data_IF_568029853779
#
_entry.id   IF_568029853779
#
_cell.length_a   1.000
_cell.length_b   1.000
_cell.length_c   1.000
_cell.angle_alpha   90.00
_cell.angle_beta   90.00
_cell.angle_gamma   90.00
#
_symmetry.space_group_name_H-M   'P 1'
#
loop_
_entity.id
_entity.type
_entity.pdbx_description
1 polymer ?
#
# COMPACT_ATOMS: atom_id res chain seq x y z
N UNK A 1 -24.64 -25.93 -7.47
CA UNK A 1 -26.13 -25.00 -7.99
C UNK A 1 -25.93 -23.34 -7.72
N UNK A 2 -25.70 -23.06 -8.38
CA UNK A 2 -25.17 -21.17 -8.44
C UNK A 2 -27.33 -21.11 -8.50
N UNK A 3 -27.26 -20.18 -7.87
CA UNK A 3 -28.96 -19.98 -8.10
C UNK A 3 -29.09 -18.74 -8.90
N UNK A 4 -30.34 -18.79 -9.54
CA UNK A 4 -30.58 -17.87 -10.61
C UNK A 4 -30.90 -16.22 -10.10
N UNK A 5 -30.13 -16.08 -9.11
CA UNK A 5 -30.00 -14.26 -8.25
C UNK A 5 -29.01 -14.00 -8.67
N UNK A 6 -29.11 -12.57 -9.45
CA UNK A 6 -28.47 -12.26 -10.64
C UNK A 6 -27.53 -11.06 -9.13
N UNK A 7 -28.68 -10.95 -8.27
CA UNK A 7 -28.00 -9.67 -7.12
C UNK A 7 -27.65 -10.59 -6.15
N UNK A 8 -27.31 -11.74 -5.97
CA UNK A 8 -26.83 -12.39 -4.58
C UNK A 8 -25.37 -12.21 -4.28
N UNK A 9 -24.35 -12.44 -5.64
CA UNK A 9 -23.07 -11.78 -5.58
C UNK A 9 -23.12 -10.72 -4.89
N UNK A 10 -23.39 -9.37 -5.64
CA UNK A 10 -23.18 -8.26 -4.85
C UNK A 10 -23.92 -8.04 -3.03
N UNK A 11 -25.40 -8.71 -3.17
CA UNK A 11 -25.43 -8.65 -1.72
C UNK A 11 -24.33 -9.65 -0.59
N UNK A 12 -23.85 -10.28 -1.50
CA UNK A 12 -22.55 -11.14 -0.64
C UNK A 12 -21.45 -9.95 -0.11
N UNK A 13 -20.94 -9.75 -1.12
CA UNK A 13 -20.24 -8.31 -1.88
C UNK A 13 -20.32 -7.16 -0.16
N UNK A 14 -21.65 -6.80 -0.46
CA UNK A 14 -21.76 -5.94 0.38
C UNK A 14 -21.67 -6.56 1.95
N UNK A 15 -22.48 -7.51 2.42
CA UNK A 15 -22.26 -7.79 3.38
C UNK A 15 -20.88 -8.47 4.01
N UNK A 16 -20.21 -9.16 3.14
CA UNK A 16 -18.60 -9.62 3.60
C UNK A 16 -17.94 -8.76 3.17
N UNK A 17 -17.53 -7.18 2.62
CA UNK A 17 -16.99 -6.12 2.42
C UNK A 17 -17.29 -5.16 3.70
N UNK A 18 -18.42 -5.16 4.38
CA UNK A 18 -19.05 -5.03 5.20
C UNK A 18 -18.75 -4.86 6.65
N UNK A 19 -18.61 -6.21 6.45
CA UNK A 19 -18.15 -7.07 7.88
C UNK A 19 -16.72 -6.92 8.00
N UNK A 20 -15.89 -7.18 7.00
CA UNK A 20 -14.40 -7.07 6.35
C UNK A 20 -13.92 -5.59 7.31
N UNK A 21 -14.63 -4.88 6.94
CA UNK A 21 -13.91 -3.31 7.05
C UNK A 21 -14.90 -2.79 8.28
N UNK A 22 -16.03 -2.68 8.53
CA UNK A 22 -16.52 -1.98 9.56
C UNK A 22 -16.44 -2.64 11.10
N UNK A 23 -16.26 -4.14 10.67
CA UNK A 23 -16.17 -4.41 12.13
C UNK A 23 -14.77 -4.31 13.07
N UNK A 24 -13.53 -4.20 11.90
CA UNK A 24 -12.60 -3.91 12.66
C UNK A 24 -12.13 -2.17 13.03
N UNK A 25 -12.99 -1.57 12.02
CA UNK A 25 -13.35 0.10 12.70
C UNK A 25 -13.98 0.33 13.93
N UNK A 26 -15.20 -0.88 14.17
CA UNK A 26 -15.93 -0.45 15.31
C UNK A 26 -15.04 -0.91 16.57
N UNK A 27 -14.43 -1.89 16.35
CA UNK A 27 -13.42 -2.52 17.40
C UNK A 27 -12.17 -1.62 17.67
N UNK A 28 -11.89 -0.78 16.91
CA UNK A 28 -11.16 0.23 16.94
C UNK A 28 -11.79 1.73 17.59
N UNK A 29 -12.37 1.81 17.46
CA UNK A 29 -13.37 2.96 18.33
C UNK A 29 -13.34 2.30 19.68
N UNK A 30 -14.05 0.95 20.19
CA UNK A 30 -14.05 0.72 20.89
C UNK A 30 -12.40 0.70 21.94
N UNK A 31 -11.42 0.08 21.67
CA UNK A 31 -10.02 -0.07 22.37
C UNK A 31 -9.77 1.75 22.37
N UNK A 32 -9.78 2.43 21.42
CA UNK A 32 -8.88 3.48 21.30
C UNK A 32 -10.02 4.56 22.29
N UNK A 33 -11.29 4.61 22.14
CA UNK A 33 -12.02 5.33 23.47
C UNK A 33 -11.47 5.04 24.51
N UNK A 34 -10.49 3.93 25.30
CA UNK A 34 -10.03 4.29 26.38
C UNK A 34 -8.52 4.66 26.75
N UNK A 35 -8.01 5.03 25.59
CA UNK A 35 -6.60 5.57 25.02
C UNK A 35 -6.71 7.07 25.26
N UNK A 36 -5.57 7.70 26.12
CA UNK A 36 -5.35 8.86 26.54
C UNK A 36 -4.52 9.25 25.11
N UNK A 37 -4.88 11.06 24.27
CA UNK A 37 -4.70 11.04 23.22
C UNK A 37 -3.31 11.96 24.18
N UNK A 38 -2.02 11.24 22.91
CA UNK A 38 -0.63 11.32 22.99
C UNK A 38 -0.40 10.39 24.17
N UNK A 39 -1.27 9.30 24.72
CA UNK A 39 -0.31 8.54 25.20
C UNK A 39 0.55 7.16 24.53
N UNK A 40 1.92 6.89 25.30
CA UNK A 40 3.04 5.84 24.30
C UNK A 40 2.44 4.96 24.03
N UNK A 41 1.15 4.43 24.34
CA UNK A 41 1.06 2.88 23.76
C UNK A 41 -0.11 3.22 22.58
N UNK A 42 -0.42 4.65 22.39
CA UNK A 42 -1.35 4.78 21.17
C UNK A 42 -0.17 5.81 20.04
N UNK A 43 0.99 6.07 20.86
CA UNK A 43 2.37 6.35 19.34
C UNK A 43 2.41 4.83 19.27
N UNK A 44 3.14 4.06 20.26
CA UNK A 44 3.47 2.60 19.57
C UNK A 44 2.37 2.02 18.71
N UNK A 45 1.10 1.90 18.78
CA UNK A 45 0.31 1.48 17.62
C UNK A 45 0.07 2.47 16.07
N UNK A 46 -0.18 3.53 16.50
CA UNK A 46 0.89 4.38 15.33
C UNK A 46 2.06 3.97 14.49
N UNK A 47 3.10 3.63 15.35
CA UNK A 47 4.27 3.33 14.82
C UNK A 47 4.75 2.05 14.47
N UNK A 48 3.83 1.35 14.74
CA UNK A 48 3.11 -0.70 14.35
C UNK A 48 2.64 -0.41 12.63
N UNK A 49 1.29 0.44 13.02
CA UNK A 49 0.24 0.69 11.72
C UNK A 49 1.65 1.67 10.77
N UNK A 50 1.89 2.13 10.45
CA UNK A 50 2.78 2.82 9.60
C UNK A 50 4.55 2.13 8.79
N UNK A 51 4.84 1.23 9.88
CA UNK A 51 5.92 0.42 9.95
C UNK A 51 5.44 -0.57 8.91
N UNK A 52 4.16 -1.36 8.94
CA UNK A 52 3.51 -2.80 8.70
C UNK A 52 2.85 -1.84 7.03
N UNK A 53 2.94 -0.93 6.55
CA UNK A 53 2.33 0.03 5.24
C UNK A 53 3.74 -0.42 4.65
N UNK A 54 5.25 0.59 5.30
CA UNK A 54 5.98 0.55 4.77
C UNK A 54 6.73 -0.68 4.40
N UNK A 55 6.16 -1.95 5.54
CA UNK A 55 6.72 -3.38 5.60
C UNK A 55 6.10 -3.90 4.12
N UNK A 56 5.16 -3.76 3.50
CA UNK A 56 4.54 -4.45 3.05
C UNK A 56 4.80 -3.44 1.21
N UNK A 57 4.86 -2.35 1.13
CA UNK A 57 5.74 -1.77 -0.15
C UNK A 57 7.22 -2.41 0.21
N UNK A 58 7.92 -2.41 0.42
CA UNK A 58 8.88 -3.24 0.81
C UNK A 58 9.44 -4.60 0.52
N UNK A 59 8.41 -5.21 0.94
CA UNK A 59 8.21 -6.28 0.30
C UNK A 59 7.90 -6.36 -1.50
N UNK A 60 6.87 -5.42 -1.64
CA UNK A 60 6.67 -5.60 -3.15
C UNK A 60 7.87 -4.95 -4.29
N UNK A 61 8.86 -4.23 -4.03
CA UNK A 61 10.24 -3.66 -3.97
C UNK A 61 11.02 -5.15 -4.36
N UNK A 62 10.68 -5.00 -2.99
CA UNK A 62 12.47 -6.73 -3.27
C UNK A 62 12.00 -7.93 -3.84
N UNK A 63 10.29 -8.23 -3.45
CA UNK A 63 9.61 -9.62 -3.85
C UNK A 63 8.59 -9.30 -4.85
N UNK A 64 8.73 -9.11 -6.00
CA UNK A 64 7.50 -8.82 -6.69
C UNK A 64 6.63 -9.93 -7.26
N UNK A 65 5.73 -9.62 -7.39
CA UNK A 65 4.83 -10.92 -8.07
C UNK A 65 4.16 -10.32 -9.57
N UNK A 66 3.73 -11.06 -10.51
CA UNK A 66 3.05 -10.65 -11.31
C UNK A 66 4.00 -10.20 -12.28
N UNK A 67 3.05 -9.17 -13.08
CA UNK A 67 4.24 -8.52 -14.35
C UNK A 67 5.25 -7.86 -14.11
N UNK A 68 6.32 -7.74 -12.52
CA UNK A 68 7.06 -6.96 -12.64
C UNK A 68 7.89 -8.30 -12.09
N UNK A 69 7.61 -9.41 -11.97
CA UNK A 69 8.30 -10.65 -11.14
C UNK A 69 9.53 -10.56 -12.12
N UNK A 70 9.79 -10.36 -13.51
CA UNK A 70 11.04 -10.54 -14.44
C UNK A 70 11.82 -9.32 -14.13
N UNK A 71 11.58 -8.04 -13.97
CA UNK A 71 12.13 -6.68 -13.39
C UNK A 71 13.64 -6.78 -12.44
N UNK A 72 14.02 -6.54 -12.94
CA UNK A 72 16.02 -6.08 -12.70
C UNK A 72 15.66 -5.85 -11.07
N UNK A 73 15.92 -6.02 -9.92
CA UNK A 73 16.07 -5.95 -8.81
C UNK A 73 16.76 -4.22 -8.50
N UNK A 74 17.87 -4.17 -8.74
CA UNK A 74 18.62 -2.77 -9.21
C UNK A 74 17.71 -1.70 -9.43
N UNK A 75 16.84 -1.64 -10.78
CA UNK A 75 15.99 -1.11 -11.10
C UNK A 75 14.95 -0.61 -10.23
N UNK A 76 14.13 -1.42 -9.34
CA UNK A 76 13.14 -1.60 -8.55
C UNK A 76 14.01 -0.65 -7.21
N UNK A 77 14.36 -1.17 -6.52
CA UNK A 77 15.25 -0.35 -5.69
C UNK A 77 15.58 1.22 -6.23
N UNK A 78 16.56 1.23 -7.31
CA UNK A 78 17.21 2.60 -7.92
C UNK A 78 15.50 3.34 -7.92
N UNK A 79 14.82 2.94 -8.29
CA UNK A 79 13.60 4.01 -8.93
C UNK A 79 12.96 4.65 -7.02
N UNK A 80 12.70 3.21 -6.31
CA UNK A 80 12.37 3.94 -5.13
C UNK A 80 13.01 5.16 -4.25
N UNK A 81 14.61 4.44 -4.16
CA UNK A 81 15.17 5.37 -3.73
C UNK A 81 15.02 7.04 -4.59
N UNK A 82 15.44 6.85 -5.27
CA UNK A 82 15.61 8.06 -6.10
C UNK A 82 14.62 8.89 -6.27
N UNK A 83 13.23 8.30 -6.53
CA UNK A 83 11.97 8.51 -6.76
C UNK A 83 11.80 9.65 -4.98
N UNK A 84 12.32 8.77 -3.99
CA UNK A 84 11.91 9.23 -2.79
C UNK A 84 13.11 10.68 -2.42
N UNK A 85 14.52 10.36 -2.97
CA UNK A 85 15.12 11.78 -2.79
C UNK A 85 14.50 12.75 -3.70
N UNK A 86 13.81 13.06 -4.77
CA UNK A 86 13.34 13.93 -5.67
C UNK A 86 12.26 14.08 -4.62
N UNK A 87 11.16 13.53 -3.94
CA UNK A 87 10.16 13.57 -3.25
C UNK A 87 10.73 14.46 -1.63
N UNK A 88 11.73 14.28 -1.52
CA UNK A 88 12.35 15.11 -0.46
C UNK A 88 12.82 16.74 -1.15
N UNK A 89 13.57 16.78 -2.03
CA UNK A 89 13.52 18.41 -2.75
C UNK A 89 12.58 18.10 -3.23
N UNK A 90 11.46 17.85 -3.46
CA UNK A 90 10.37 18.56 -4.02
C UNK A 90 9.44 19.51 -2.78
N UNK A 91 10.00 19.22 -1.77
CA UNK A 91 9.38 20.14 -0.66
C UNK A 91 8.57 18.95 0.20
N UNK A 92 8.36 17.26 -0.14
CA UNK A 92 7.44 16.23 0.19
C UNK A 92 6.03 16.29 -0.21
N UNK A 93 6.01 16.93 -1.33
CA UNK A 93 5.11 16.81 -2.34
C UNK A 93 4.90 15.60 -2.80
N UNK A 94 2.94 15.50 -2.66
CA UNK A 94 3.12 13.78 -2.20
C UNK A 94 2.96 13.14 -4.39
N UNK A 95 2.24 14.40 -5.26
CA UNK A 95 2.44 13.74 -6.15
C UNK A 95 3.38 13.58 -6.84
N UNK A 96 4.62 14.30 -6.44
CA UNK A 96 6.47 14.06 -6.58
C UNK A 96 6.56 12.58 -6.51
N UNK A 97 6.59 12.45 -5.22
CA UNK A 97 6.68 11.05 -4.51
C UNK A 97 5.82 9.90 -5.30
N UNK A 98 4.75 10.35 -5.95
CA UNK A 98 4.16 8.99 -6.41
C UNK A 98 4.93 8.66 -7.75
N UNK A 99 4.53 10.30 -8.57
CA UNK A 99 4.55 10.18 -10.25
C UNK A 99 6.50 9.55 -10.58
N UNK A 100 7.03 10.37 -9.58
CA UNK A 100 8.49 9.99 -10.34
C UNK A 100 9.25 8.67 -9.94
N UNK A 101 8.69 8.18 -9.02
CA UNK A 101 9.22 6.23 -8.87
C UNK A 101 8.58 6.03 -10.09
N UNK A 102 7.46 6.35 -9.70
CA UNK A 102 6.49 5.30 -11.29
C UNK A 102 7.26 5.36 -12.78
N UNK A 103 7.52 6.62 -12.88
CA UNK A 103 7.92 6.83 -14.15
C UNK A 103 9.52 6.59 -14.39
N UNK A 104 10.33 6.65 -13.28
CA UNK A 104 12.01 5.86 -13.46
C UNK A 104 11.65 4.73 -13.70
N UNK A 105 10.99 3.95 -13.08
CA UNK A 105 10.91 2.63 -13.19
C UNK A 105 9.86 2.06 -14.55
N UNK A 106 9.05 2.64 -14.88
CA UNK A 106 8.57 2.68 -16.20
C UNK A 106 9.34 2.45 -17.45
N UNK A 107 10.26 3.93 -17.37
CA UNK A 107 11.16 4.29 -18.42
C UNK A 107 12.05 3.27 -18.31
N UNK A 108 12.55 3.13 -17.26
CA UNK A 108 13.73 1.90 -17.19
C UNK A 108 13.36 0.67 -17.44
N UNK A 109 12.28 -0.16 -17.33
CA UNK A 109 11.80 -1.15 -17.46
C UNK A 109 11.52 -0.95 -19.79
N UNK A 110 10.83 0.24 -20.18
CA UNK A 110 10.90 0.11 -21.78
C UNK A 110 12.45 0.14 -22.03
N UNK A 111 13.37 0.90 -21.62
CA UNK A 111 14.94 0.91 -21.90
C UNK A 111 15.70 -0.53 -21.86
N UNK A 112 15.06 -1.12 -20.63
CA UNK A 112 15.89 -2.38 -20.76
C UNK A 112 15.09 -3.86 -21.27
N UNK A 113 13.06 -3.60 -21.80
CA UNK A 113 12.76 -4.61 -22.73
C UNK A 113 12.80 -4.77 -23.76
N UNK A 114 13.53 -2.84 -24.37
CA UNK A 114 13.66 -2.99 -25.47
C UNK A 114 14.95 -3.45 -26.27
N UNK A 115 15.70 -4.10 -25.08
CA UNK A 115 17.28 -4.71 -25.16
C UNK A 115 16.99 -6.31 -25.08
#
# INVERSE_FOLDING_TARGET
MMTDAWWAPYLFIAIAGWLATDLWRWLGVIAGNRLKEGSETLNWVRAVATALVMAVTAKLIVFPTGTLEHSPTWLRIGAATLGFAIFLMARQKVLVGVLVPILLLAVGLLVLDVR
#
